data_IF_098580734732
#
_entry.id   IF_098580734732
#
_cell.length_a   1.000
_cell.length_b   1.000
_cell.length_c   1.000
_cell.angle_alpha   90.00
_cell.angle_beta   90.00
_cell.angle_gamma   90.00
#
_symmetry.space_group_name_H-M   'P 1'
#
loop_
_entity.id
_entity.type
_entity.pdbx_description
1 polymer ?
#
# COMPACT_ATOMS: atom_id res chain seq x y z
N UNK A 1 -0.56 4.64 -6.75
CA UNK A 1 -1.98 4.94 -7.19
C UNK A 1 -1.78 3.14 -6.64
N UNK A 2 -2.95 3.59 -5.59
CA UNK A 2 -3.48 2.16 -4.67
C UNK A 2 -4.67 1.41 -5.76
N UNK A 3 -4.65 0.18 -5.50
CA UNK A 3 -5.82 -0.51 -6.01
C UNK A 3 -7.05 -0.10 -6.02
N UNK A 4 -8.42 0.02 -6.86
CA UNK A 4 -9.59 0.40 -6.96
C UNK A 4 -9.44 2.15 -7.05
N UNK A 5 -8.32 2.71 -7.02
CA UNK A 5 -7.84 4.07 -7.12
C UNK A 5 -7.85 4.40 -8.89
N UNK A 6 -8.17 6.00 -9.21
CA UNK A 6 -8.30 6.36 -10.54
C UNK A 6 -7.00 7.53 -10.33
N UNK A 7 -6.50 7.70 -11.54
CA UNK A 7 -6.35 9.13 -11.88
C UNK A 7 -6.64 9.49 -13.05
N UNK A 8 -6.88 10.82 -13.34
CA UNK A 8 -7.36 11.42 -14.72
C UNK A 8 -6.56 12.50 -15.28
N UNK A 9 -6.45 12.39 -16.82
CA UNK A 9 -5.70 13.02 -17.53
C UNK A 9 -6.65 14.31 -17.92
N UNK A 10 -6.39 15.35 -17.78
CA UNK A 10 -7.17 16.60 -18.40
C UNK A 10 -6.70 17.37 -19.49
N UNK A 11 -7.72 17.58 -20.35
CA UNK A 11 -6.91 18.79 -21.35
C UNK A 11 -6.50 19.61 -20.81
N UNK A 12 -6.66 20.95 -21.42
CA UNK A 12 -6.34 22.16 -21.33
C UNK A 12 -7.89 22.70 -20.57
N UNK A 13 -8.87 22.70 -21.12
CA UNK A 13 -10.21 22.68 -20.94
C UNK A 13 -10.79 22.32 -19.66
N UNK A 14 -9.54 21.58 -18.98
CA UNK A 14 -9.90 20.77 -17.46
C UNK A 14 -10.57 19.76 -17.83
N UNK A 15 -11.42 19.38 -19.36
CA UNK A 15 -12.08 17.71 -19.38
C UNK A 15 -11.19 16.35 -19.42
N UNK A 16 -11.73 15.82 -18.48
CA UNK A 16 -10.84 14.20 -18.52
C UNK A 16 -11.12 13.48 -20.09
N UNK A 17 -9.59 13.57 -20.46
CA UNK A 17 -9.01 13.10 -21.37
C UNK A 17 -9.19 11.15 -21.42
N UNK A 18 -8.78 10.91 -20.61
CA UNK A 18 -8.36 9.69 -20.10
C UNK A 18 -8.20 9.19 -18.61
N UNK A 19 -9.08 8.29 -18.56
CA UNK A 19 -9.05 7.47 -16.49
C UNK A 19 -8.29 6.45 -16.51
N UNK A 20 -7.41 6.73 -15.89
CA UNK A 20 -6.68 5.56 -15.58
C UNK A 20 -7.15 4.83 -13.98
N UNK A 21 -7.41 3.63 -14.19
CA UNK A 21 -7.27 2.79 -12.80
C UNK A 21 -7.09 1.37 -12.66
N UNK A 22 -6.43 1.81 -11.40
CA UNK A 22 -5.37 0.47 -10.90
C UNK A 22 -6.66 -0.26 -10.85
N UNK A 23 -6.58 -1.51 -11.49
CA UNK A 23 -7.26 -2.73 -11.23
C UNK A 23 -6.87 -3.47 -10.57
N UNK A 24 -5.43 -4.33 -10.29
CA UNK A 24 -4.70 -5.13 -9.17
C UNK A 24 -2.94 -4.72 -9.44
N UNK A 25 -2.40 -4.97 -8.16
CA UNK A 25 -1.00 -4.26 -8.36
C UNK A 25 -0.82 -5.52 -7.92
N UNK A 26 0.53 -6.62 -8.39
CA UNK A 26 1.11 -7.64 -8.09
C UNK A 26 2.31 -7.37 -7.25
N UNK A 27 3.43 -7.79 -6.83
CA UNK A 27 4.77 -8.24 -6.14
C UNK A 27 5.40 -9.29 -6.73
N UNK A 28 6.06 -9.83 -7.17
CA UNK A 28 6.12 -10.96 -7.90
C UNK A 28 7.74 -11.29 -6.52
N UNK A 29 7.51 -12.29 -5.80
CA UNK A 29 8.91 -12.34 -5.21
C UNK A 29 9.85 -14.01 -5.36
N UNK A 30 10.70 -13.71 -5.36
CA UNK A 30 11.90 -15.09 -5.02
C UNK A 30 11.70 -16.01 -3.70
N UNK A 31 11.93 -17.20 -3.87
CA UNK A 31 11.84 -17.90 -2.38
C UNK A 31 12.29 -17.12 -1.04
N UNK A 32 13.29 -16.34 -0.62
CA UNK A 32 14.18 -15.39 -0.26
C UNK A 32 13.49 -14.02 0.15
N UNK A 33 12.30 -13.83 -0.22
CA UNK A 33 11.28 -12.50 -0.60
C UNK A 33 11.76 -11.56 -1.24
N UNK A 34 12.79 -11.64 -2.39
CA UNK A 34 13.56 -10.69 -2.89
C UNK A 34 12.72 -10.34 -3.91
N UNK A 35 12.07 -8.82 -4.07
CA UNK A 35 11.49 -8.89 -4.98
C UNK A 35 12.11 -8.60 -6.82
N UNK A 36 11.13 -9.58 -7.90
CA UNK A 36 11.56 -10.22 -8.91
C UNK A 36 10.88 -9.00 -9.99
N UNK A 37 9.69 -9.07 -9.18
CA UNK A 37 8.82 -8.13 -10.68
C UNK A 37 7.59 -7.69 -10.01
N UNK A 38 7.47 -5.93 -10.45
CA UNK A 38 6.04 -5.65 -10.28
C UNK A 38 5.12 -5.85 -11.43
N UNK A 39 4.01 -6.02 -11.36
CA UNK A 39 2.78 -5.80 -12.45
C UNK A 39 1.29 -5.08 -12.14
N UNK A 40 1.13 -4.25 -12.92
CA UNK A 40 -0.21 -3.61 -12.61
C UNK A 40 -0.92 -3.60 -13.52
N UNK A 41 -2.50 -4.00 -13.14
CA UNK A 41 -3.38 -4.55 -14.13
C UNK A 41 -3.88 -3.04 -14.15
N UNK A 42 -4.44 -2.17 -15.65
CA UNK A 42 -4.90 -1.38 -15.57
C UNK A 42 -6.06 -1.52 -16.45
N UNK A 43 -7.23 -0.16 -15.78
CA UNK A 43 -8.23 0.00 -16.89
C UNK A 43 -8.26 1.43 -17.16
N UNK A 44 -8.05 1.26 -18.90
CA UNK A 44 -8.16 2.95 -19.28
C UNK A 44 -9.76 3.34 -19.74
N UNK A 45 -10.04 4.49 -19.87
CA UNK A 45 -11.17 4.63 -19.85
C UNK A 45 -11.37 6.26 -20.41
N UNK A 46 -11.43 6.24 -21.73
CA UNK A 46 -11.52 7.14 -22.70
C UNK A 46 -12.93 7.85 -23.47
N UNK A 47 -13.66 8.82 -24.04
CA UNK A 47 -14.62 8.97 -24.36
C UNK A 47 -15.55 8.02 -25.22
N UNK A 48 -15.19 7.15 -25.62
CA UNK A 48 -15.20 6.33 -26.39
C UNK A 48 -14.52 5.44 -26.61
N UNK A 49 -13.70 4.71 -25.96
CA UNK A 49 -12.63 3.58 -25.61
C UNK A 49 -12.67 3.06 -24.10
N UNK A 50 -12.38 1.87 -24.22
CA UNK A 50 -12.00 1.37 -22.63
C UNK A 50 -10.87 0.29 -23.49
N UNK A 51 -10.06 0.09 -22.75
CA UNK A 51 -9.03 -0.69 -22.57
C UNK A 51 -8.24 -1.59 -20.88
N UNK A 52 -8.22 -2.65 -21.23
CA UNK A 52 -7.66 -3.49 -20.35
C UNK A 52 -6.07 -4.13 -20.34
N UNK A 53 -5.41 -3.63 -19.60
CA UNK A 53 -3.76 -3.84 -20.03
C UNK A 53 -2.88 -3.73 -18.44
N UNK A 54 -1.96 -4.87 -18.82
CA UNK A 54 -0.81 -4.92 -17.83
C UNK A 54 0.61 -4.49 -18.28
N UNK A 55 0.87 -3.92 -17.26
CA UNK A 55 1.87 -3.45 -17.36
C UNK A 55 3.25 -3.67 -16.64
N UNK A 56 4.48 -3.96 -16.78
CA UNK A 56 5.53 -4.42 -15.84
C UNK A 56 7.20 -3.22 -16.16
N UNK A 57 7.49 -4.16 -15.28
CA UNK A 57 9.24 -2.76 -15.01
C UNK A 57 9.56 -3.03 -16.84
N UNK A 58 9.43 -3.97 -17.21
CA UNK A 58 10.28 -3.86 -18.63
C UNK A 58 8.88 -3.49 -20.17
N UNK A 59 8.07 -3.81 -19.52
CA UNK A 59 6.35 -3.74 -20.44
C UNK A 59 5.76 -2.55 -20.19
N UNK A 60 6.17 -1.30 -20.61
CA UNK A 60 5.23 0.14 -20.44
C UNK A 60 3.90 -0.19 -21.45
N UNK A 61 2.77 0.17 -21.36
CA UNK A 61 1.77 0.39 -22.31
C UNK A 61 2.16 1.88 -23.01
N UNK A 62 1.77 1.98 -23.93
CA UNK A 62 1.45 3.03 -25.15
C UNK A 62 0.45 3.20 -25.75
N UNK A 63 -0.54 4.06 -25.42
CA UNK A 63 -1.83 4.61 -25.55
C UNK A 63 -1.99 6.14 -25.85
N UNK A 64 -2.20 5.97 -26.95
CA UNK A 64 -2.39 8.31 -27.75
C UNK A 64 -1.34 8.39 -27.33
N UNK A 65 0.08 8.08 -27.50
CA UNK A 65 0.57 9.23 -27.65
C UNK A 65 1.60 9.38 -25.92
N UNK A 66 0.69 8.66 -25.05
CA UNK A 66 1.22 8.62 -23.91
C UNK A 66 1.76 7.06 -23.37
N UNK A 67 2.80 7.13 -22.71
CA UNK A 67 3.60 5.83 -22.50
C UNK A 67 3.68 6.05 -20.68
N UNK A 68 3.15 4.90 -20.07
CA UNK A 68 2.58 4.34 -18.75
C UNK A 68 3.86 3.35 -18.33
N UNK A 69 4.46 3.67 -17.85
CA UNK A 69 5.86 3.02 -17.10
C UNK A 69 5.71 2.33 -15.46
N UNK A 70 5.60 1.03 -15.08
CA UNK A 70 5.68 0.83 -14.41
C UNK A 70 7.35 1.79 -13.37
N UNK A 71 6.90 2.32 -12.68
CA UNK A 71 8.26 2.55 -11.82
C UNK A 71 8.86 1.69 -10.22
N UNK A 72 7.31 2.12 -9.59
CA UNK A 72 8.27 1.82 -8.01
C UNK A 72 6.97 0.97 -7.46
N UNK A 73 6.73 0.89 -6.51
CA UNK A 73 5.81 0.37 -5.11
C UNK A 73 6.07 0.70 -3.91
N UNK A 74 5.02 1.15 -3.44
CA UNK A 74 5.30 1.16 -1.59
C UNK A 74 4.04 0.43 -1.07
N UNK A 75 3.84 1.21 0.36
CA UNK A 75 2.29 0.60 0.88
C UNK A 75 1.45 1.55 1.23
N UNK A 76 0.52 1.27 0.71
CA UNK A 76 -1.05 1.88 0.94
C UNK A 76 -1.67 2.33 2.13
N UNK A 77 -2.03 1.17 2.74
CA UNK A 77 -2.85 0.64 3.49
C UNK A 77 -2.33 -0.30 4.31
N UNK A 78 -2.97 -0.84 5.83
CA UNK A 78 -3.21 -1.96 6.75
C UNK A 78 -4.36 -1.81 7.14
N UNK A 79 -4.46 -3.31 7.23
CA UNK A 79 -5.97 -3.98 7.54
C UNK A 79 -5.93 -4.33 9.28
N UNK A 80 -6.19 -3.35 10.16
CA UNK A 80 -5.92 -4.34 11.26
C UNK A 80 -6.82 -4.32 11.84
N UNK A 81 -7.20 -5.28 13.47
CA UNK A 81 -7.88 -5.25 14.44
C UNK A 81 -7.50 -5.20 16.15
N UNK A 82 -7.85 -4.13 16.84
CA UNK A 82 -7.47 -3.98 18.16
C UNK A 82 -8.58 -3.69 19.09
N UNK A 83 -8.10 -4.96 19.80
CA UNK A 83 -9.10 -5.24 21.30
C UNK A 83 -10.87 -5.59 20.35
N UNK A 84 -11.73 -5.18 20.75
CA UNK A 84 -12.96 -5.26 20.09
C UNK A 84 -13.35 -4.43 19.03
N UNK A 85 -12.53 -3.67 18.08
CA UNK A 85 -12.59 -2.79 17.60
C UNK A 85 -13.18 -3.36 15.92
N UNK A 86 -13.58 -2.68 15.02
CA UNK A 86 -14.16 -3.47 13.79
C UNK A 86 -12.21 -3.89 12.82
N UNK A 87 -12.52 -4.19 11.90
CA UNK A 87 -11.74 -4.02 10.83
C UNK A 87 -11.31 -2.88 10.65
N UNK A 88 -10.37 -2.18 11.07
CA UNK A 88 -9.66 -0.73 10.23
C UNK A 88 -9.08 -0.86 9.56
N UNK A 89 -8.80 0.22 8.12
CA UNK A 89 -8.32 0.28 7.26
C UNK A 89 -7.54 1.64 7.47
N UNK A 90 -6.41 1.85 7.74
CA UNK A 90 -5.45 3.09 8.02
C UNK A 90 -4.40 3.01 6.99
N UNK A 91 -4.40 4.47 6.86
CA UNK A 91 -3.24 4.86 6.05
C UNK A 91 -1.79 4.34 6.57
N UNK A 92 -1.06 4.04 5.58
CA UNK A 92 0.99 4.17 6.34
C UNK A 92 1.39 5.00 5.29
N UNK A 93 2.32 5.34 6.69
CA UNK A 93 3.51 6.52 5.85
C UNK A 93 4.53 6.30 5.79
N UNK A 94 5.52 6.74 4.69
CA UNK A 94 6.76 6.71 5.10
C UNK A 94 7.64 7.36 5.75
N UNK A 95 8.79 6.53 6.46
CA UNK A 95 9.54 7.27 7.84
C UNK A 95 11.12 7.34 7.19
N UNK A 96 11.33 8.15 6.39
CA UNK A 96 13.07 8.03 5.62
C UNK A 96 13.84 7.91 6.56
N UNK A 97 13.70 8.78 8.08
CA UNK A 97 14.51 8.96 9.17
C UNK A 97 14.92 7.64 9.40
N UNK A 98 14.05 6.19 10.02
CA UNK A 98 14.25 5.25 10.04
C UNK A 98 14.87 3.98 8.77
N UNK A 99 14.67 4.55 7.81
CA UNK A 99 15.18 3.93 6.85
C UNK A 99 14.61 4.19 5.51
N UNK A 100 15.09 3.49 4.46
CA UNK A 100 15.05 3.76 2.75
C UNK A 100 13.33 3.08 2.77
N UNK A 101 12.81 2.52 2.75
CA UNK A 101 11.79 1.60 2.94
C UNK A 101 11.25 0.78 4.21
N UNK A 102 10.57 2.30 5.14
CA UNK A 102 10.29 1.58 5.98
C UNK A 102 8.80 2.71 6.04
N UNK A 103 7.58 2.30 5.99
CA UNK A 103 6.68 2.16 6.50
C UNK A 103 5.91 2.32 7.91
N UNK A 104 4.93 3.15 8.02
CA UNK A 104 4.27 2.65 9.77
C UNK A 104 3.07 3.52 9.75
N UNK A 105 2.90 3.33 11.15
CA UNK A 105 1.77 4.61 11.64
C UNK A 105 1.57 4.45 12.91
N UNK A 106 0.97 5.43 13.30
CA UNK A 106 0.27 5.89 15.48
C UNK A 106 -0.43 4.94 15.54
N UNK A 107 -0.75 4.26 16.73
CA UNK A 107 -1.97 4.35 16.99
C UNK A 107 -2.12 4.17 18.27
N UNK A 108 -3.16 5.17 19.12
CA UNK A 108 -3.70 4.98 20.40
C UNK A 108 -3.67 3.56 20.73
N UNK A 109 -3.87 3.18 21.90
CA UNK A 109 -4.05 1.97 22.71
C UNK A 109 -5.70 2.63 23.35
N UNK A 110 -5.81 3.32 23.67
CA UNK A 110 -7.08 3.88 25.01
C UNK A 110 -7.91 4.86 24.10
N UNK A 111 -8.78 4.61 24.24
CA UNK A 111 -10.33 5.96 23.72
C UNK A 111 -9.69 6.98 24.26
N UNK A 112 -8.51 7.16 25.03
CA UNK A 112 -8.25 8.70 25.68
C UNK A 112 -6.65 9.24 24.87
N UNK A 113 -6.80 8.42 23.42
CA UNK A 113 -5.23 9.04 22.73
C UNK A 113 -4.31 8.24 23.66
N UNK A 114 -4.30 7.69 25.21
CA UNK A 114 -2.83 7.11 25.54
C UNK A 114 -2.34 5.88 25.28
N UNK A 115 -1.05 6.00 25.73
CA UNK A 115 -0.46 4.62 25.38
C UNK A 115 -0.51 4.54 24.00
N UNK A 116 0.09 5.04 23.07
CA UNK A 116 0.38 5.33 22.05
C UNK A 116 1.82 4.04 21.19
N UNK A 117 1.61 3.16 20.08
CA UNK A 117 2.07 2.32 19.71
C UNK A 117 2.50 2.76 18.33
N UNK A 118 3.85 2.50 17.92
CA UNK A 118 3.75 2.47 16.39
C UNK A 118 4.32 1.02 15.72
N UNK A 119 3.70 1.14 14.82
CA UNK A 119 3.63 0.35 13.50
C UNK A 119 4.55 0.12 12.54
N UNK A 120 5.73 -0.35 12.41
CA UNK A 120 6.30 -0.70 11.06
C UNK A 120 6.55 -1.77 10.31
N UNK A 121 6.47 -1.24 8.91
CA UNK A 121 6.50 -2.23 7.75
C UNK A 121 7.43 -2.38 6.86
N UNK A 122 8.42 -3.01 6.58
CA UNK A 122 9.35 -2.84 5.48
C UNK A 122 8.85 -3.61 4.23
N UNK A 123 7.77 -4.48 3.99
CA UNK A 123 7.12 -5.22 2.92
C UNK A 123 5.77 -5.21 3.72
N UNK A 124 4.34 -5.61 2.52
CA UNK A 124 3.29 -6.14 2.33
C UNK A 124 3.45 -7.27 2.84
N UNK A 125 3.97 -8.33 3.01
CA UNK A 125 4.24 -9.64 3.65
C UNK A 125 4.76 -9.87 4.87
N UNK A 126 5.31 -8.46 5.67
CA UNK A 126 5.26 -8.26 6.90
C UNK A 126 6.28 -9.02 7.31
N UNK A 127 6.78 -9.14 9.06
CA UNK A 127 5.79 -8.60 10.31
C UNK A 127 5.60 -7.12 9.91
N UNK A 128 4.38 -6.62 10.75
CA UNK A 128 4.01 -5.45 11.20
C UNK A 128 5.02 -5.77 12.67
N UNK A 129 6.17 -4.53 12.98
CA UNK A 129 6.81 -4.54 14.53
C UNK A 129 6.37 -3.36 15.31
N UNK A 130 5.76 -3.47 16.23
CA UNK A 130 4.80 -3.06 17.55
C UNK A 130 5.80 -2.74 18.27
N UNK A 131 6.00 -1.29 18.33
CA UNK A 131 6.92 -0.71 19.35
C UNK A 131 6.38 0.45 20.15
N UNK A 132 6.50 0.47 21.55
CA UNK A 132 6.09 1.46 22.60
C UNK A 132 6.82 2.86 21.89
N UNK A 133 6.16 3.60 23.07
CA UNK A 133 6.66 5.22 23.23
C UNK A 133 8.06 5.09 23.37
N UNK A 134 9.18 4.26 24.10
CA UNK A 134 10.27 4.37 24.50
C UNK A 134 11.28 3.87 23.11
N UNK A 135 10.45 3.05 22.21
CA UNK A 135 11.18 2.35 20.95
C UNK A 135 11.51 0.90 21.65
N UNK A 136 10.55 0.17 22.60
CA UNK A 136 10.94 -1.20 22.83
C UNK A 136 10.09 -1.88 22.34
N UNK A 137 10.12 -2.94 21.34
CA UNK A 137 9.39 -3.65 20.72
C UNK A 137 8.44 -4.65 22.01
N UNK A 138 7.42 -4.18 21.37
CA UNK A 138 6.31 -5.00 21.85
C UNK A 138 5.73 -6.36 21.34
N UNK A 139 5.90 -6.41 19.94
CA UNK A 139 5.41 -7.53 19.16
C UNK A 139 5.82 -7.48 17.60
N UNK A 140 5.35 -9.12 17.01
CA UNK A 140 5.39 -8.75 15.92
C UNK A 140 4.82 -9.52 15.10
N UNK A 141 3.61 -8.94 14.06
CA UNK A 141 2.04 -9.47 13.89
C UNK A 141 2.46 -9.81 12.50
N UNK A 142 2.00 -10.70 11.66
CA UNK A 142 2.52 -11.35 10.67
C UNK A 142 0.84 -11.19 9.92
N UNK A 143 0.21 -10.51 8.54
CA UNK A 143 -0.29 -10.51 7.85
C UNK A 143 -1.57 -11.76 8.08
N UNK A 144 -3.04 -11.84 8.31
CA UNK A 144 -2.90 -12.96 8.47
C UNK A 144 -3.07 -13.78 9.42
N UNK A 145 -2.19 -13.33 10.22
CA UNK A 145 -1.90 -14.49 11.73
C UNK A 145 -2.30 -14.14 12.37
N UNK A 146 -2.13 -14.90 13.57
CA UNK A 146 -3.23 -14.99 14.71
C UNK A 146 -2.67 -13.38 15.97
N UNK A 147 -3.69 -12.65 16.39
CA UNK A 147 -3.66 -11.71 17.61
C UNK A 147 -2.67 -11.83 18.55
N UNK A 148 -1.74 -10.96 18.94
CA UNK A 148 -0.78 -11.15 19.42
C UNK A 148 -0.78 -9.53 20.81
N UNK A 149 -1.31 -10.26 21.86
CA UNK A 149 -1.64 -9.18 23.11
C UNK A 149 -0.93 -7.60 23.17
N UNK A 150 -1.09 -6.57 23.12
CA UNK A 150 -0.47 -5.46 23.05
C UNK A 150 -0.92 -4.45 24.02
N UNK A 151 -0.36 -4.25 24.94
CA UNK A 151 -0.83 -3.23 26.20
C UNK A 151 -2.08 -3.83 26.39
N UNK A 152 -2.11 -4.83 26.66
CA UNK A 152 -3.25 -5.37 27.31
C UNK A 152 -4.64 -5.73 26.01
N UNK A 153 -4.29 -5.44 24.71
CA UNK A 153 -5.28 -5.55 24.03
C UNK A 153 -4.65 -6.77 22.87
N UNK A 154 -5.90 -7.61 22.19
CA UNK A 154 -5.38 -8.13 21.22
C UNK A 154 -5.27 -7.53 19.94
N UNK A 155 -4.21 -7.70 19.22
CA UNK A 155 -3.75 -7.06 17.92
C UNK A 155 -3.58 -8.28 17.20
N UNK A 156 -4.07 -7.37 15.84
CA UNK A 156 -3.83 -8.51 14.84
C UNK A 156 -3.84 -7.67 13.33
N UNK A 157 -2.99 -8.01 12.48
CA UNK A 157 -2.87 -7.64 10.94
C UNK A 157 -4.00 -8.51 10.23
N UNK A 158 -4.92 -7.97 9.20
CA UNK A 158 -5.66 -8.69 8.39
C UNK A 158 -4.96 -8.63 7.18
N UNK A 159 -4.47 -7.28 6.46
CA UNK A 159 -3.52 -7.71 5.27
C UNK A 159 -3.05 -6.19 5.44
N UNK A 160 -2.00 -6.25 4.18
CA UNK A 160 -0.95 -5.32 3.90
C UNK A 160 -1.44 -4.75 2.58
N UNK A 161 -1.92 -3.41 2.20
CA UNK A 161 -2.13 -3.07 0.60
C UNK A 161 -0.90 -2.35 0.22
N UNK A 162 -0.36 -2.95 -0.87
CA UNK A 162 0.70 -2.31 -1.57
C UNK A 162 0.01 -1.34 -2.85
N UNK A 163 0.95 -0.19 -3.55
CA UNK A 163 0.51 0.52 -4.34
C UNK A 163 1.46 0.54 -5.60
N UNK A 164 0.64 0.80 -6.58
CA UNK A 164 2.32 0.68 -7.79
C UNK A 164 2.34 2.15 -7.91
N UNK A 165 3.23 2.47 -8.22
CA UNK A 165 4.28 3.50 -8.72
C UNK A 165 4.01 3.84 -10.20
N UNK A 166 3.45 4.85 -10.60
CA UNK A 166 3.55 4.68 -12.27
C UNK A 166 4.35 6.28 -12.47
N UNK A 167 4.55 5.64 -13.65
CA UNK A 167 5.39 7.30 -14.58
C UNK A 167 4.86 7.26 -15.97
N UNK A 168 3.85 8.75 -15.84
CA UNK A 168 3.60 9.09 -17.38
C UNK A 168 4.76 10.02 -18.30
N UNK A 169 4.63 10.02 -19.70
CA UNK A 169 5.36 10.19 -20.22
C UNK A 169 4.29 10.55 -21.68
#
# INVERSE_FOLDING_TARGET
LAPGRSLDLLDRDGTSQLTITLDRFAIDRDPAGRTEQFRSALKLKGPNQSLDAEISVNHPLRHRGITIYQADWSLATISLQIGRSPVLELPLQTYPELGDQIWGLVLPTRPDGTEPVFLSLESEQGPATVFDADGQQLARLRPGGPSVEVKGLPMRVDAVLPASGLLLK
#
